data_IF_447412741779
#
_entry.id   IF_447412741779
#
_cell.length_a   1.000
_cell.length_b   1.000
_cell.length_c   1.000
_cell.angle_alpha   90.00
_cell.angle_beta   90.00
_cell.angle_gamma   90.00
#
_symmetry.space_group_name_H-M   'P 1'
#
loop_
_entity.id
_entity.type
_entity.pdbx_description
1 polymer ?
#
# COMPACT_ATOMS: atom_id res chain seq x y z
N UNK A 1 14.98 -6.79 1.97
CA UNK A 1 13.63 -7.27 2.96
C UNK A 1 13.13 -6.07 3.53
N UNK A 2 13.44 -5.56 4.19
CA UNK A 2 12.64 -4.61 5.01
C UNK A 2 11.39 -3.77 4.46
N UNK A 3 11.27 -3.32 3.33
CA UNK A 3 10.76 -2.47 2.47
C UNK A 3 8.98 -4.12 2.24
N UNK A 4 9.58 -5.37 1.83
CA UNK A 4 8.71 -6.37 1.57
C UNK A 4 7.58 -6.31 2.74
N UNK A 5 8.53 -6.69 4.06
CA UNK A 5 7.90 -6.76 5.65
C UNK A 5 7.17 -5.49 5.84
N UNK A 6 7.69 -4.24 5.99
CA UNK A 6 6.61 -2.79 6.02
C UNK A 6 5.72 -3.29 4.81
N UNK A 7 5.50 -3.76 3.33
CA UNK A 7 4.17 -3.60 2.43
C UNK A 7 3.46 -4.89 3.27
N UNK A 8 3.77 -6.14 3.41
CA UNK A 8 2.84 -7.02 4.25
C UNK A 8 2.15 -6.77 5.43
N UNK A 9 3.22 -5.96 6.45
CA UNK A 9 2.53 -5.32 7.29
C UNK A 9 0.89 -4.21 7.38
N UNK A 10 1.62 -3.60 6.27
CA UNK A 10 0.43 -2.90 5.61
C UNK A 10 -0.64 -3.42 5.36
N UNK A 11 -0.59 -4.12 4.24
CA UNK A 11 -1.74 -4.90 3.76
C UNK A 11 -2.54 -5.68 4.73
N UNK A 12 -1.73 -6.51 5.80
CA UNK A 12 -2.57 -7.18 6.83
C UNK A 12 -3.29 -6.11 7.66
N UNK A 13 -2.91 -4.85 7.99
CA UNK A 13 -3.07 -4.21 8.68
C UNK A 13 -4.51 -3.45 7.66
N UNK A 14 -4.67 -2.86 6.79
CA UNK A 14 -5.42 -3.02 5.90
C UNK A 14 -6.71 -3.79 5.83
N UNK A 15 -6.41 -4.88 5.70
CA UNK A 15 -7.02 -5.85 5.70
C UNK A 15 -8.19 -6.09 7.06
N UNK A 16 -7.43 -5.93 8.11
CA UNK A 16 -8.12 -6.14 9.22
C UNK A 16 -9.04 -4.59 9.52
N UNK A 17 -8.48 -4.01 9.05
CA UNK A 17 -9.46 -2.86 8.93
C UNK A 17 -10.62 -2.90 8.51
N UNK A 18 -10.83 -3.56 6.84
CA UNK A 18 -11.87 -3.55 5.97
C UNK A 18 -13.03 -4.39 6.88
N UNK A 19 -12.08 -5.78 7.47
CA UNK A 19 -12.95 -6.52 7.90
C UNK A 19 -13.58 -6.09 9.44
N UNK A 20 -13.05 -4.90 10.09
CA UNK A 20 -13.59 -4.15 11.24
C UNK A 20 -14.59 -3.40 10.88
N UNK A 21 -14.78 -2.99 10.04
CA UNK A 21 -15.71 -1.61 9.78
C UNK A 21 -16.90 -2.04 8.33
N UNK A 22 -16.46 -3.61 8.50
CA UNK A 22 -17.72 -4.27 7.55
C UNK A 22 -17.68 -3.55 6.11
N UNK A 23 -17.27 -2.92 5.60
CA UNK A 23 -17.06 -2.04 4.16
C UNK A 23 -17.07 -3.54 2.88
N UNK A 24 -17.92 -3.73 2.11
CA UNK A 24 -17.86 -4.39 0.92
C UNK A 24 -17.13 -4.30 -0.07
N UNK A 25 -16.02 -5.03 -0.01
CA UNK A 25 -14.79 -5.63 -0.60
C UNK A 25 -14.99 -5.29 -1.75
N UNK A 26 -15.91 -6.07 -2.42
CA UNK A 26 -16.64 -5.70 -3.89
C UNK A 26 -16.49 -4.77 -4.65
N UNK A 27 -17.30 -3.41 -3.80
CA UNK A 27 -17.39 -1.85 -4.47
C UNK A 27 -16.34 -1.57 -4.07
N UNK A 28 -15.50 -1.81 -2.84
CA UNK A 28 -14.74 -0.67 -2.60
C UNK A 28 -13.67 -1.04 -2.93
N UNK A 29 -12.75 -1.99 -3.79
CA UNK A 29 -11.87 -2.07 -4.13
C UNK A 29 -11.75 -2.07 -5.72
N UNK A 30 -10.88 -1.68 -6.66
CA UNK A 30 -11.31 -1.50 -8.02
C UNK A 30 -10.19 -2.69 -8.80
N UNK A 31 -9.73 -3.26 -7.85
CA UNK A 31 -8.70 -4.74 -8.12
C UNK A 31 -8.95 -5.59 -6.77
N UNK A 32 -9.60 -6.84 -7.43
CA UNK A 32 -9.16 -7.59 -6.01
C UNK A 32 -8.90 -9.06 -6.35
N UNK A 33 -7.87 -9.33 -5.37
CA UNK A 33 -7.13 -10.52 -5.60
C UNK A 33 -7.50 -11.39 -3.78
N UNK A 34 -8.03 -12.50 -5.03
CA UNK A 34 -8.50 -13.54 -3.78
C UNK A 34 -7.56 -14.11 -3.36
N UNK A 35 -6.19 -14.26 -3.53
CA UNK A 35 -5.25 -14.87 -2.57
C UNK A 35 -4.18 -14.65 -1.74
N UNK A 36 -4.46 -13.20 -2.03
CA UNK A 36 -3.49 -11.86 -1.34
C UNK A 36 -3.71 -11.84 0.22
N UNK A 37 -4.82 -12.55 0.56
CA UNK A 37 -4.85 -12.46 2.03
C UNK A 37 -3.76 -13.57 2.66
N UNK A 38 -3.82 -14.58 2.00
CA UNK A 38 -3.43 -15.37 2.89
C UNK A 38 -1.38 -15.40 1.89
N UNK A 39 -1.43 -15.11 1.06
CA UNK A 39 -0.05 -14.84 0.94
C UNK A 39 0.51 -13.66 1.63
N UNK A 40 0.32 -12.17 1.61
CA UNK A 40 0.50 -11.67 2.88
C UNK A 40 0.90 -11.96 4.10
N UNK A 41 0.56 -12.73 4.82
CA UNK A 41 0.92 -13.49 6.13
C UNK A 41 2.22 -14.29 5.70
N UNK A 42 2.00 -15.11 4.67
CA UNK A 42 3.19 -15.50 4.32
C UNK A 42 4.51 -15.34 3.64
N UNK A 43 3.98 -13.62 3.36
CA UNK A 43 5.34 -12.94 2.59
C UNK A 43 5.61 -12.10 4.06
N UNK A 44 4.93 -11.95 4.86
CA UNK A 44 5.28 -11.15 6.01
C UNK A 44 6.42 -12.16 7.18
N UNK A 45 5.67 -13.27 7.03
CA UNK A 45 6.51 -14.37 7.90
C UNK A 45 8.03 -14.60 7.23
N UNK A 46 8.22 -14.98 5.78
CA UNK A 46 9.24 -15.33 5.57
C UNK A 46 10.65 -13.88 5.72
N UNK A 47 9.82 -12.69 5.02
CA UNK A 47 10.44 -11.49 5.38
C UNK A 47 11.14 -11.18 6.66
N UNK A 48 10.32 -11.62 7.43
CA UNK A 48 10.77 -11.28 9.16
C UNK A 48 12.23 -12.52 9.53
N UNK A 49 11.69 -13.76 8.57
CA UNK A 49 12.71 -14.20 9.06
C UNK A 49 13.92 -14.24 8.21
N UNK A 50 14.12 -14.18 7.03
CA UNK A 50 15.03 -12.93 6.42
C UNK A 50 15.83 -12.06 7.05
N UNK A 51 15.19 -10.92 7.19
CA UNK A 51 15.73 -9.74 8.07
C UNK A 51 16.08 -10.29 9.38
N UNK A 52 15.86 -11.37 10.09
CA UNK A 52 16.84 -11.74 11.25
C UNK A 52 17.84 -12.96 10.85
N UNK A 53 17.75 -13.26 9.71
CA UNK A 53 19.56 -13.58 9.12
C UNK A 53 20.44 -12.93 8.73
N UNK A 54 19.40 -11.74 8.13
CA UNK A 54 20.83 -10.85 7.61
C UNK A 54 21.24 -9.95 9.30
N UNK A 55 21.34 -9.98 10.21
CA UNK A 55 21.38 -9.33 11.66
C UNK A 55 21.29 -8.18 11.66
N UNK A 56 20.34 -7.55 10.52
CA UNK A 56 19.17 -5.88 10.62
C UNK A 56 18.40 -6.04 11.90
N UNK A 57 18.07 -7.43 12.27
CA UNK A 57 17.52 -7.81 13.68
C UNK A 57 17.69 -6.84 14.50
N UNK A 58 18.92 -6.92 14.83
CA UNK A 58 19.95 -5.98 16.41
C UNK A 58 19.39 -4.50 16.17
N UNK A 59 19.16 -4.10 15.23
CA UNK A 59 18.89 -2.41 14.28
C UNK A 59 17.66 -2.39 14.80
N UNK A 60 17.00 -3.30 14.35
CA UNK A 60 15.29 -3.29 14.29
C UNK A 60 14.70 -3.46 15.49
N UNK A 61 15.16 -4.05 16.59
CA UNK A 61 14.98 -4.95 17.94
C UNK A 61 15.31 -3.28 18.60
N UNK A 62 16.40 -2.86 18.69
CA UNK A 62 16.70 -1.62 19.38
C UNK A 62 15.91 -0.48 18.67
N UNK A 63 15.32 -0.12 17.68
CA UNK A 63 14.08 0.82 17.71
C UNK A 63 12.97 0.22 17.66
N UNK A 64 12.50 -1.09 17.46
CA UNK A 64 11.07 -1.09 17.72
C UNK A 64 11.47 -1.07 19.60
N UNK A 65 12.61 -1.52 20.42
CA UNK A 65 12.71 -1.02 21.92
C UNK A 65 12.05 0.32 22.42
N UNK A 66 12.85 1.20 21.33
CA UNK A 66 12.52 2.53 21.93
C UNK A 66 11.04 3.05 21.64
N UNK A 67 10.86 2.42 20.40
CA UNK A 67 9.02 2.66 19.82
C UNK A 67 8.62 2.00 21.12
N UNK A 68 8.31 0.74 21.53
CA UNK A 68 7.58 0.51 22.55
C UNK A 68 8.15 1.62 24.38
N UNK A 69 9.37 1.93 24.18
CA UNK A 69 9.60 2.62 25.19
C UNK A 69 8.47 4.47 25.21
N UNK A 70 9.12 4.82 23.97
CA UNK A 70 7.98 5.70 23.54
C UNK A 70 6.34 5.67 23.34
N UNK A 71 6.08 4.52 24.38
CA UNK A 71 4.61 4.31 23.98
C UNK A 71 3.96 4.78 22.34
N UNK A 72 4.08 4.60 21.21
CA UNK A 72 3.43 4.84 20.33
C UNK A 72 2.15 4.20 20.14
N UNK A 73 1.10 5.20 20.12
CA UNK A 73 -0.07 4.88 20.32
C UNK A 73 -0.66 4.04 18.90
N UNK A 74 -1.07 2.83 19.43
CA UNK A 74 -1.34 1.34 18.32
C UNK A 74 -2.83 2.22 18.11
N UNK A 75 -3.64 2.81 16.81
CA UNK A 75 -4.43 2.43 16.56
C UNK A 75 -5.69 0.83 16.42
N UNK A 76 -6.27 1.13 16.93
CA UNK A 76 -7.32 -0.01 16.52
C UNK A 76 -7.79 0.06 15.03
N UNK A 77 -8.20 -1.35 14.51
CA UNK A 77 -8.32 -1.45 13.44
C UNK A 77 -9.89 -0.86 12.68
N UNK A 78 -10.73 -0.97 13.47
CA UNK A 78 -12.19 -0.58 13.59
C UNK A 78 -12.05 1.50 13.25
N UNK A 79 -11.18 1.98 13.89
CA UNK A 79 -10.58 3.54 14.05
C UNK A 79 -10.10 4.33 12.61
N UNK A 80 -9.44 3.12 12.03
CA UNK A 80 -8.76 3.55 10.82
C UNK A 80 -9.31 4.21 9.53
N UNK A 81 -9.16 5.38 9.01
CA UNK A 81 -9.65 6.06 8.13
C UNK A 81 -9.27 5.37 6.96
N UNK A 82 -10.08 4.84 6.02
CA UNK A 82 -9.83 4.21 4.80
C UNK A 82 -10.44 5.12 3.92
N UNK A 83 -11.23 6.18 4.07
CA UNK A 83 -12.29 6.31 3.44
C UNK A 83 -12.22 8.14 2.95
N UNK A 84 -11.37 9.11 3.96
CA UNK A 84 -11.74 10.59 3.58
C UNK A 84 -10.54 10.53 2.57
N UNK A 85 -9.61 10.15 2.24
CA UNK A 85 -8.53 10.32 1.44
C UNK A 85 -9.04 9.65 0.26
N UNK A 86 -9.80 9.20 0.13
CA UNK A 86 -10.68 8.34 -1.61
C UNK A 86 -10.97 8.60 -2.33
N UNK A 87 -11.42 10.35 -2.50
CA UNK A 87 -11.78 11.20 -3.03
C UNK A 87 -10.53 12.05 -4.14
N UNK A 88 -9.88 11.96 -3.11
CA UNK A 88 -8.19 12.83 -3.54
C UNK A 88 -7.69 11.60 -4.76
N UNK A 89 -7.80 10.29 -4.33
CA UNK A 89 -7.20 9.28 -5.03
C UNK A 89 -7.65 9.22 -6.33
N UNK A 90 -9.22 9.28 -6.45
CA UNK A 90 -10.08 9.41 -7.41
C UNK A 90 -9.66 10.44 -8.62
N UNK A 91 -9.33 11.97 -7.55
CA UNK A 91 -9.31 12.75 -8.55
C UNK A 91 -7.98 12.59 -9.43
N UNK A 92 -6.67 12.00 -8.24
CA UNK A 92 -5.68 12.08 -9.37
C UNK A 92 -5.22 11.40 -10.22
N UNK A 93 -6.25 10.15 -9.85
CA UNK A 93 -6.37 8.85 -10.89
C UNK A 93 -7.45 9.22 -12.73
N UNK A 94 -8.20 10.50 -12.26
CA UNK A 94 -8.61 11.16 -13.55
C UNK A 94 -7.75 12.15 -13.77
N UNK A 95 -7.17 12.62 -13.21
CA UNK A 95 -6.23 14.04 -13.94
C UNK A 95 -4.92 12.90 -14.66
N UNK A 96 -4.67 12.11 -14.37
CA UNK A 96 -3.68 11.23 -14.74
C UNK A 96 -4.22 10.15 -16.34
N UNK A 97 -5.47 10.28 -16.16
CA UNK A 97 -5.87 9.18 -17.10
C UNK A 97 -5.81 10.50 -17.93
N UNK A 98 -6.75 11.67 -18.01
CA UNK A 98 -6.73 12.80 -18.90
C UNK A 98 -4.96 13.23 -19.45
N UNK A 99 -4.39 13.15 -18.62
CA UNK A 99 -2.94 13.24 -19.40
C UNK A 99 -2.53 12.25 -20.06
N UNK A 100 -2.99 10.88 -19.89
CA UNK A 100 -2.33 9.67 -20.59
C UNK A 100 -3.04 9.60 -22.06
N UNK A 101 -4.42 10.16 -21.60
CA UNK A 101 -5.29 10.70 -23.19
C UNK A 101 -5.40 11.27 -24.20
N UNK A 102 -4.40 12.77 -23.62
CA UNK A 102 -4.23 13.62 -24.35
C UNK A 102 -2.69 13.54 -24.66
N UNK A 103 -1.94 12.53 -23.95
CA UNK A 103 -0.60 12.39 -24.59
C UNK A 103 -0.15 11.70 -26.21
N UNK A 104 0.31 12.48 -27.09
CA UNK A 104 0.31 11.84 -28.33
C UNK A 104 0.84 10.14 -28.43
N UNK A 105 -0.12 9.11 -28.56
CA UNK A 105 0.44 7.90 -28.27
C UNK A 105 1.13 7.02 -29.20
N UNK A 106 1.89 8.33 -31.04
CA UNK A 106 2.64 7.66 -31.50
C UNK A 106 3.54 8.97 -31.77
N UNK A 107 4.95 8.82 -32.33
CA UNK A 107 5.77 9.51 -32.45
C UNK A 107 5.35 10.48 -34.11
N UNK A 108 4.64 10.23 -34.70
CA UNK A 108 4.18 10.58 -35.72
C UNK A 108 3.10 12.06 -35.25
N UNK A 109 2.15 11.71 -34.00
CA UNK A 109 1.35 13.13 -33.67
C UNK A 109 2.41 13.79 -32.87
N UNK A 110 3.40 13.34 -32.01
CA UNK A 110 4.33 14.22 -30.99
C UNK A 110 5.16 15.17 -32.53
N UNK A 111 5.44 14.59 -33.82
CA UNK A 111 6.07 15.11 -34.88
C UNK A 111 4.88 16.59 -35.41
N UNK A 112 3.62 16.11 -35.72
CA UNK A 112 2.77 17.39 -36.13
C UNK A 112 2.53 18.08 -35.23
N UNK A 113 2.02 18.02 -33.78
CA UNK A 113 2.15 19.02 -33.11
C UNK A 113 2.93 19.97 -32.50
N UNK A 114 4.85 19.53 -33.61
CA UNK A 114 5.64 20.57 -33.13
C UNK A 114 5.84 20.95 -34.20
N UNK A 115 5.25 21.12 -35.34
CA UNK A 115 5.29 21.47 -36.67
C UNK A 115 3.88 22.62 -37.12
N UNK A 116 3.06 22.07 -36.41
CA UNK A 116 1.61 23.09 -36.36
C UNK A 116 1.60 23.74 -35.34
#
# INVERSE_FOLDING_TARGET
MLNWTVMAITWIRFNAAIKAQDIDRENFLPVRSSFQSYAGYWAFCCAFIFLWVQGIALAGSIGLGWKLFKKTRFHRASEIDLVSHLYFFDVLTEHYRHEREAAPQSLKDTILAKIF
#
